data_IF_761314971233
#
_entry.id   IF_761314971233
#
_cell.length_a   1.000
_cell.length_b   1.000
_cell.length_c   1.000
_cell.angle_alpha   90.00
_cell.angle_beta   90.00
_cell.angle_gamma   90.00
#
_symmetry.space_group_name_H-M   'P 1'
#
loop_
_entity.id
_entity.type
_entity.pdbx_description
1 polymer ?
#
# COMPACT_ATOMS: atom_id res chain seq x y z
N UNK A 1 0.09 -24.57 8.36
CA UNK A 1 -0.80 -23.46 8.25
C UNK A 1 -0.23 -22.26 8.96
N UNK A 2 1.25 -21.72 8.63
CA UNK A 2 2.30 -21.06 9.34
C UNK A 2 2.71 -19.65 8.86
N UNK A 3 2.59 -19.51 7.67
CA UNK A 3 3.01 -18.56 7.07
C UNK A 3 2.52 -17.13 6.85
N UNK A 4 0.74 -17.30 6.89
CA UNK A 4 0.19 -16.56 6.93
C UNK A 4 0.05 -15.48 8.17
N UNK A 5 0.30 -16.16 9.40
CA UNK A 5 0.25 -15.73 10.61
C UNK A 5 1.29 -14.74 11.18
N UNK A 6 2.39 -15.25 10.64
CA UNK A 6 3.20 -14.74 10.60
C UNK A 6 4.03 -13.29 10.02
N UNK A 7 3.46 -13.80 8.88
CA UNK A 7 3.55 -12.19 8.01
C UNK A 7 2.32 -11.33 8.39
N UNK A 8 1.12 -11.67 8.65
CA UNK A 8 0.17 -10.81 9.39
C UNK A 8 0.71 -9.54 10.32
N UNK A 9 1.58 -10.49 11.50
CA UNK A 9 2.17 -9.63 12.30
C UNK A 9 3.03 -8.68 11.98
N UNK A 10 3.53 -9.36 10.98
CA UNK A 10 5.23 -8.39 10.82
C UNK A 10 4.73 -7.10 9.56
N UNK A 11 3.88 -7.26 9.27
CA UNK A 11 2.77 -5.77 8.44
C UNK A 11 2.28 -5.13 9.73
N UNK A 12 1.09 -5.51 10.40
CA UNK A 12 0.98 -4.79 11.56
C UNK A 12 2.09 -3.93 12.28
N UNK A 13 3.37 -4.26 12.56
CA UNK A 13 4.56 -3.89 12.88
C UNK A 13 4.92 -2.82 12.23
N UNK A 14 5.32 -2.55 10.93
CA UNK A 14 5.97 -1.85 10.05
C UNK A 14 5.20 -0.90 9.75
N UNK A 15 3.23 -0.85 10.26
CA UNK A 15 2.51 0.09 9.84
C UNK A 15 2.44 0.68 11.13
N UNK A 16 2.49 0.56 12.06
CA UNK A 16 2.53 1.24 13.51
C UNK A 16 3.78 2.02 13.62
N UNK A 17 4.71 1.32 13.32
CA UNK A 17 6.18 2.52 13.08
C UNK A 17 6.12 3.51 12.16
N UNK A 18 5.57 2.72 10.98
CA UNK A 18 5.40 4.16 9.89
C UNK A 18 4.65 5.62 11.06
N UNK A 19 3.00 4.73 11.52
CA UNK A 19 2.58 6.25 11.90
C UNK A 19 3.39 6.41 13.01
N UNK A 20 3.93 5.97 13.70
CA UNK A 20 5.04 6.23 14.64
C UNK A 20 5.86 7.61 14.57
N UNK A 21 6.51 7.64 13.16
CA UNK A 21 7.25 8.47 12.65
C UNK A 21 6.59 9.42 11.99
N UNK A 22 5.20 10.12 12.55
CA UNK A 22 4.07 11.10 12.44
C UNK A 22 3.74 11.02 10.83
N UNK A 23 3.91 9.75 10.01
CA UNK A 23 3.02 9.55 8.94
C UNK A 23 1.61 8.95 9.10
N UNK A 24 1.15 10.82 8.78
CA UNK A 24 -0.68 9.74 8.51
C UNK A 24 -1.11 9.14 7.53
N UNK A 25 -2.14 8.27 7.75
CA UNK A 25 -2.78 7.19 6.94
C UNK A 25 -3.78 7.34 7.15
N UNK A 26 -5.03 7.30 6.31
CA UNK A 26 -6.05 6.93 6.62
C UNK A 26 -6.39 5.59 6.17
N UNK A 27 -7.79 5.47 6.88
CA UNK A 27 -8.04 3.69 6.65
C UNK A 27 -7.82 2.57 5.25
N UNK A 28 -8.18 3.62 3.80
CA UNK A 28 -8.05 2.96 2.84
C UNK A 28 -6.51 2.80 2.59
N UNK A 29 -5.51 3.63 3.00
CA UNK A 29 -4.05 3.89 2.58
C UNK A 29 -3.62 2.53 3.35
N UNK A 30 -4.01 2.88 4.83
CA UNK A 30 -3.45 1.10 5.61
C UNK A 30 -4.03 0.06 4.83
N UNK A 31 -5.03 -0.49 4.64
CA UNK A 31 -5.50 -1.52 3.78
C UNK A 31 -4.75 -1.76 2.29
N UNK A 32 -4.20 -0.41 1.72
CA UNK A 32 -3.39 -0.67 0.40
C UNK A 32 -2.28 -1.16 0.52
N UNK A 33 -1.78 -0.42 2.07
CA UNK A 33 -0.24 -1.01 2.04
C UNK A 33 -0.10 -2.52 2.74
N UNK A 34 -1.13 -2.73 3.74
CA UNK A 34 -1.36 -4.43 4.30
C UNK A 34 -1.55 -4.96 3.01
N UNK A 35 -1.86 -4.78 1.96
CA UNK A 35 -2.27 -5.30 0.34
C UNK A 35 -0.88 -5.59 0.01
N UNK A 36 -0.24 -4.40 -0.52
CA UNK A 36 1.29 -4.17 -0.63
C UNK A 36 1.96 -5.20 -0.04
N UNK A 37 2.65 -5.08 0.79
CA UNK A 37 3.54 -5.45 1.89
C UNK A 37 2.96 -7.05 1.18
N UNK A 38 1.75 -7.71 1.56
CA UNK A 38 1.68 -9.33 1.77
C UNK A 38 1.98 -9.52 0.38
N UNK A 39 1.43 -8.95 -1.28
CA UNK A 39 1.29 -9.11 -2.19
C UNK A 39 2.51 -8.90 -3.48
N UNK A 40 3.49 -7.82 -2.40
CA UNK A 40 4.63 -6.92 -2.80
C UNK A 40 4.17 -6.36 -4.07
N UNK A 41 2.93 -5.89 -4.53
CA UNK A 41 2.46 -4.66 -5.34
C UNK A 41 0.96 -4.53 -5.00
N UNK A 42 0.42 -3.53 -5.47
CA UNK A 42 -0.81 -2.69 -5.71
C UNK A 42 -0.61 -2.20 -6.79
N UNK A 43 -1.93 -2.67 -7.74
CA UNK A 43 -2.40 -1.31 -8.97
C UNK A 43 -3.31 -0.76 -8.47
N UNK A 44 -3.69 0.35 -9.49
CA UNK A 44 -5.09 0.99 -9.08
C UNK A 44 -5.99 0.67 -9.21
N UNK A 45 -6.13 -0.47 -10.44
CA UNK A 45 -7.46 -1.69 -9.99
C UNK A 45 -7.51 -2.42 -8.64
N UNK A 46 -6.45 -2.95 -8.64
CA UNK A 46 -6.59 -3.49 -6.78
C UNK A 46 -7.17 -2.93 -5.87
N UNK A 47 -6.50 -1.53 -5.65
CA UNK A 47 -6.83 -0.09 -4.52
C UNK A 47 -8.25 0.20 -4.96
N UNK A 48 -8.97 0.32 -6.32
CA UNK A 48 -10.36 0.43 -6.50
C UNK A 48 -11.25 -0.72 -5.92
N UNK A 49 -10.84 -2.14 -6.49
CA UNK A 49 -11.47 -3.28 -5.83
C UNK A 49 -11.40 -3.55 -4.42
N UNK A 50 -10.32 -3.12 -3.61
CA UNK A 50 -10.27 -3.43 -1.84
C UNK A 50 -11.03 -2.12 -1.46
N UNK A 51 -10.89 -0.68 -2.15
CA UNK A 51 -11.35 0.44 -1.43
C UNK A 51 -13.16 0.58 -1.69
N UNK A 52 -13.38 0.13 -2.62
CA UNK A 52 -14.47 0.55 -3.35
C UNK A 52 -14.66 2.48 -3.54
N UNK A 53 -13.77 2.67 -4.27
CA UNK A 53 -13.78 3.95 -4.65
C UNK A 53 -13.10 4.40 -5.88
N UNK A 54 -13.93 5.74 -6.75
CA UNK A 54 -13.35 5.78 -8.35
C UNK A 54 -11.98 5.36 -8.63
N UNK A 55 -11.47 5.23 -9.61
CA UNK A 55 -10.20 5.29 -10.31
C UNK A 55 -9.30 6.32 -9.95
N UNK A 56 -9.73 7.51 -10.05
CA UNK A 56 -9.48 9.07 -9.76
C UNK A 56 -9.10 9.15 -8.40
N UNK A 57 -10.11 8.72 -7.51
CA UNK A 57 -9.34 8.56 -5.83
C UNK A 57 -8.35 7.62 -5.89
N UNK A 58 -8.40 6.65 -6.00
CA UNK A 58 -7.11 5.51 -5.83
C UNK A 58 -6.23 6.19 -6.50
N UNK A 59 -5.75 7.11 -7.70
CA UNK A 59 -4.99 7.46 -7.90
C UNK A 59 -4.04 8.74 -7.35
N UNK A 60 -4.95 9.14 -6.89
CA UNK A 60 -4.31 10.34 -6.03
C UNK A 60 -3.74 10.04 -4.69
N UNK A 61 -4.66 8.78 -4.11
CA UNK A 61 -4.23 8.19 -3.11
C UNK A 61 -3.08 6.98 -2.94
N UNK A 62 -2.45 6.66 -4.08
CA UNK A 62 -1.61 5.83 -4.25
C UNK A 62 -0.57 7.04 -4.49
N UNK A 63 -1.02 8.36 -5.16
CA UNK A 63 0.20 8.99 -5.26
C UNK A 63 0.45 9.98 -3.82
N UNK A 64 -0.37 9.93 -2.81
CA UNK A 64 -0.22 10.31 -2.03
C UNK A 64 0.62 9.49 -1.07
N UNK A 65 0.68 8.36 -1.25
CA UNK A 65 1.88 6.87 -0.69
C UNK A 65 2.79 7.02 -1.06
N UNK A 66 3.35 7.36 -2.33
CA UNK A 66 4.55 7.42 -2.64
C UNK A 66 5.13 8.89 -2.39
N UNK A 67 4.34 9.90 -2.42
CA UNK A 67 5.37 11.40 -2.26
C UNK A 67 5.58 10.81 -0.50
N UNK A 68 4.85 10.43 0.48
CA UNK A 68 5.02 9.89 1.96
C UNK A 68 6.31 8.65 1.62
N UNK A 69 6.81 8.36 0.26
CA UNK A 69 8.03 7.53 0.03
C UNK A 69 7.61 5.72 0.45
N UNK A 70 5.93 5.97 0.52
CA UNK A 70 6.09 4.02 1.16
C UNK A 70 5.71 3.82 -0.04
N UNK A 71 5.37 4.10 -1.18
CA UNK A 71 5.92 2.97 -2.25
C UNK A 71 6.49 4.08 -3.31
N UNK A 72 6.83 3.10 -4.31
CA UNK A 72 7.57 3.30 -5.83
C UNK A 72 6.49 2.87 -7.07
N UNK A 73 6.53 3.61 -8.11
CA UNK A 73 6.62 2.78 -9.54
C UNK A 73 7.40 2.17 -9.41
N UNK A 74 7.17 0.48 -10.48
CA UNK A 74 7.49 0.48 -11.09
C UNK A 74 6.89 -0.35 -12.67
N UNK A 75 7.39 0.00 -13.67
CA UNK A 75 6.37 -0.33 -14.83
C UNK A 75 6.16 1.16 -15.53
N UNK A 76 5.52 1.05 -16.34
CA UNK A 76 4.54 2.35 -17.67
C UNK A 76 4.04 2.02 -17.77
N UNK A 77 2.54 3.27 -17.92
CA UNK A 77 0.98 3.05 -18.51
C UNK A 77 0.56 2.10 -17.91
N UNK A 78 -0.03 0.83 -18.69
CA UNK A 78 -1.36 -0.33 -18.36
C UNK A 78 -0.62 -1.28 -17.44
N UNK A 79 0.90 -1.19 -17.27
CA UNK A 79 1.77 -2.53 -16.61
C UNK A 79 2.61 -1.33 -15.16
N UNK A 80 1.79 -0.56 -14.85
CA UNK A 80 2.21 0.80 -13.52
C UNK A 80 1.55 -0.11 -12.37
N UNK A 81 2.66 -0.69 -11.67
CA UNK A 81 2.34 -1.04 -10.36
C UNK A 81 3.04 -0.21 -9.18
N UNK A 82 2.72 -0.12 -8.00
CA UNK A 82 2.77 0.54 -6.86
C UNK A 82 3.73 -1.16 -6.04
N UNK A 83 4.73 -0.95 -5.37
CA UNK A 83 5.37 -1.71 -4.89
C UNK A 83 5.59 -1.18 -3.43
N UNK A 84 5.68 -1.46 -2.31
CA UNK A 84 6.20 -1.46 -1.01
C UNK A 84 8.03 -0.67 -0.83
N UNK A 85 8.01 0.67 -0.55
CA UNK A 85 9.58 1.13 -0.47
C UNK A 85 10.26 0.74 0.83
N UNK A 86 10.54 -0.44 1.24
CA UNK A 86 11.14 -0.13 2.56
C UNK A 86 12.65 0.17 1.88
N UNK A 87 13.08 1.09 3.03
CA UNK A 87 14.30 1.73 2.76
C UNK A 87 15.55 1.45 4.58
#
# INVERSE_FOLDING_TARGET
ISKLIFQSSSNAIVLSEIEKYGVELNERQRKALKYAFRERYITNKIYVDINKVSSKTASLELKDLMQKKLLEIRGKGRATKYVPKIR
#
